data_IF_235899653221
#
_entry.id   IF_235899653221
#
_cell.length_a   1.000
_cell.length_b   1.000
_cell.length_c   1.000
_cell.angle_alpha   90.00
_cell.angle_beta   90.00
_cell.angle_gamma   90.00
#
_symmetry.space_group_name_H-M   'P 1'
#
loop_
_entity.id
_entity.type
_entity.pdbx_description
1 polymer ?
#
# COMPACT_ATOMS: atom_id res chain seq x y z
N UNK A 1 81.30 -53.23 -3.08
CA UNK A 1 80.49 -52.67 -4.39
C UNK A 1 79.47 -52.41 -4.41
N UNK A 2 78.92 -51.52 -3.81
CA UNK A 2 77.39 -50.74 -3.81
C UNK A 2 76.21 -50.57 -4.82
N UNK A 3 75.60 -51.58 -5.05
CA UNK A 3 74.86 -51.09 -6.63
C UNK A 3 73.02 -49.85 -5.60
N UNK A 4 73.56 -48.73 -6.56
CA UNK A 4 72.47 -47.62 -5.53
C UNK A 4 71.75 -47.91 -6.47
N UNK A 5 70.01 -47.26 -5.91
CA UNK A 5 68.95 -47.64 -6.25
C UNK A 5 68.39 -46.68 -7.17
N UNK A 6 67.75 -46.93 -8.72
CA UNK A 6 67.19 -45.03 -8.76
C UNK A 6 65.89 -44.62 -8.04
N UNK A 7 66.27 -43.08 -8.23
CA UNK A 7 65.47 -42.16 -7.46
C UNK A 7 64.40 -42.52 -7.77
N UNK A 8 63.35 -41.90 -6.66
CA UNK A 8 61.61 -41.09 -6.47
C UNK A 8 61.76 -40.17 -6.62
N UNK A 9 60.42 -39.93 -7.89
CA UNK A 9 60.43 -38.28 -8.01
C UNK A 9 59.59 -37.58 -7.25
N UNK A 10 59.86 -36.32 -6.97
CA UNK A 10 59.34 -35.92 -6.13
C UNK A 10 57.54 -35.24 -6.47
N UNK A 11 57.59 -35.28 -7.69
CA UNK A 11 56.16 -35.11 -8.34
C UNK A 11 55.29 -35.87 -7.67
N UNK A 12 55.72 -37.45 -7.25
CA UNK A 12 54.50 -38.57 -6.90
C UNK A 12 53.99 -37.94 -5.67
N UNK A 13 54.41 -37.31 -4.64
CA UNK A 13 53.74 -36.61 -2.97
C UNK A 13 53.15 -35.54 -3.19
N UNK A 14 53.34 -34.60 -4.08
CA UNK A 14 52.14 -33.77 -4.29
C UNK A 14 50.94 -34.05 -4.65
N UNK A 15 50.73 -34.85 -5.62
CA UNK A 15 49.60 -35.65 -5.93
C UNK A 15 49.03 -36.65 -5.06
N UNK A 16 49.70 -36.84 -3.95
CA UNK A 16 48.91 -37.76 -3.08
C UNK A 16 48.35 -37.11 -2.15
N UNK A 17 48.97 -35.65 -1.65
CA UNK A 17 48.38 -35.20 -0.67
C UNK A 17 47.26 -33.97 -0.99
N UNK A 18 46.96 -33.64 -2.12
CA UNK A 18 45.54 -32.94 -2.82
C UNK A 18 44.32 -34.03 -2.87
N UNK A 19 44.52 -35.08 -2.90
CA UNK A 19 43.54 -36.32 -3.16
C UNK A 19 43.18 -36.63 -2.09
N UNK A 20 44.04 -36.43 -0.63
CA UNK A 20 43.15 -36.50 0.60
C UNK A 20 42.15 -35.27 0.85
N UNK A 21 42.40 -34.03 0.61
CA UNK A 21 41.54 -32.72 0.86
C UNK A 21 39.88 -33.01 0.28
N UNK A 22 40.71 -33.51 -1.13
CA UNK A 22 39.56 -33.74 -2.02
C UNK A 22 38.27 -34.52 -1.74
N UNK A 23 38.58 -36.10 -1.06
CA UNK A 23 37.81 -36.63 -0.17
C UNK A 23 36.80 -36.58 0.59
N UNK A 24 37.86 -36.03 1.75
CA UNK A 24 36.97 -35.45 3.11
C UNK A 24 35.72 -34.36 2.72
N UNK A 25 35.73 -33.28 1.78
CA UNK A 25 34.43 -32.80 1.38
C UNK A 25 33.75 -33.30 0.78
N UNK A 26 34.06 -34.22 0.01
CA UNK A 26 32.93 -35.42 -0.79
C UNK A 26 31.69 -36.11 0.32
N UNK A 27 32.36 -36.15 1.47
CA UNK A 27 31.65 -37.18 2.42
C UNK A 27 30.77 -36.23 3.10
N UNK A 28 31.03 -34.99 3.04
CA UNK A 28 30.10 -34.00 4.23
C UNK A 28 28.95 -33.54 3.74
N UNK A 29 28.59 -33.65 2.03
CA UNK A 29 27.73 -33.16 1.13
C UNK A 29 26.50 -33.70 0.72
N UNK A 30 26.73 -35.42 1.33
CA UNK A 30 25.53 -36.77 1.04
C UNK A 30 24.42 -36.86 2.17
N UNK A 31 24.05 -36.09 3.07
CA UNK A 31 23.46 -35.87 4.18
C UNK A 31 22.40 -34.67 4.41
N UNK A 32 21.63 -34.17 3.27
CA UNK A 32 20.36 -33.75 3.21
C UNK A 32 19.64 -33.64 2.49
N UNK A 33 19.08 -34.77 1.67
CA UNK A 33 17.85 -35.53 0.61
C UNK A 33 16.94 -35.85 1.31
N UNK A 34 15.84 -35.39 1.67
CA UNK A 34 14.46 -35.71 1.79
C UNK A 34 13.62 -35.40 2.40
N UNK A 35 12.93 -34.42 2.12
CA UNK A 35 11.44 -34.26 2.11
C UNK A 35 11.03 -33.81 1.40
N UNK A 36 10.12 -33.89 -0.34
CA UNK A 36 8.97 -33.40 -0.42
C UNK A 36 7.73 -32.53 0.08
N UNK A 37 7.60 -31.54 -0.83
CA UNK A 37 6.12 -31.30 -1.07
C UNK A 37 6.14 -30.10 -2.14
N UNK A 38 5.45 -30.36 -3.57
CA UNK A 38 5.26 -29.45 -4.42
C UNK A 38 3.82 -29.16 -3.51
N UNK A 39 3.57 -27.69 -4.14
CA UNK A 39 2.58 -26.53 -4.45
C UNK A 39 2.53 -25.45 -5.06
N UNK A 40 2.32 -26.19 -6.74
CA UNK A 40 2.37 -25.15 -7.18
C UNK A 40 0.94 -24.28 -7.19
N UNK A 41 1.46 -23.13 -6.79
CA UNK A 41 0.30 -22.01 -6.91
C UNK A 41 0.43 -21.02 -7.60
N UNK A 42 0.44 -21.29 -8.74
CA UNK A 42 0.80 -19.95 -9.45
C UNK A 42 -0.57 -18.95 -9.46
N UNK A 43 -0.65 -18.10 -8.60
CA UNK A 43 -1.36 -16.83 -8.38
C UNK A 43 -0.37 -15.32 -9.27
N UNK A 44 -0.74 -14.93 -10.50
CA UNK A 44 0.09 -13.94 -10.75
C UNK A 44 -0.59 -12.96 -10.03
N UNK A 45 -0.07 -12.67 -8.71
CA UNK A 45 -0.04 -11.38 -8.30
C UNK A 45 1.26 -10.55 -8.65
N UNK A 46 1.15 -9.41 -9.54
CA UNK A 46 2.32 -8.49 -9.26
C UNK A 46 2.23 -7.39 -8.33
N UNK A 47 3.07 -8.14 -7.41
CA UNK A 47 2.88 -6.95 -5.98
C UNK A 47 3.98 -6.20 -6.70
N UNK A 48 2.82 -5.16 -7.33
CA UNK A 48 3.26 -3.64 -7.38
C UNK A 48 4.07 -2.76 -6.14
N UNK A 49 5.19 -2.13 -6.38
CA UNK A 49 5.68 -1.61 -5.08
C UNK A 49 5.03 -0.92 -4.22
N UNK A 50 4.95 -1.07 -3.28
CA UNK A 50 4.21 -0.40 -2.33
C UNK A 50 4.63 1.50 -2.89
N UNK A 51 3.55 2.30 -2.69
CA UNK A 51 3.53 3.54 -3.54
C UNK A 51 4.87 4.08 -2.64
N UNK A 52 5.89 4.80 -3.12
CA UNK A 52 6.54 5.63 -2.61
C UNK A 52 5.63 6.47 -2.17
N UNK A 53 5.25 7.21 -0.85
CA UNK A 53 4.83 8.11 -0.80
C UNK A 53 6.00 9.41 -0.76
N UNK A 54 5.28 10.24 -1.88
CA UNK A 54 6.30 11.34 -2.71
C UNK A 54 6.40 12.26 -1.64
N UNK A 55 7.44 12.82 -1.04
CA UNK A 55 7.57 14.23 0.49
C UNK A 55 6.47 15.01 -0.63
N UNK A 56 5.09 15.41 -0.15
CA UNK A 56 4.41 16.34 -0.82
C UNK A 56 2.21 15.29 -0.49
N UNK A 57 2.29 14.59 -0.55
CA UNK A 57 0.97 13.65 -0.33
C UNK A 57 0.77 13.93 1.00
N UNK A 58 -0.04 14.41 1.43
CA UNK A 58 -1.18 14.36 2.83
C UNK A 58 -1.61 13.34 3.00
N UNK A 59 -1.42 12.78 4.11
CA UNK A 59 -2.59 11.56 4.44
C UNK A 59 -3.83 11.91 4.42
N UNK A 60 -4.46 10.96 3.36
CA UNK A 60 -5.81 11.15 3.18
C UNK A 60 -7.23 11.15 4.49
N UNK A 61 -6.19 10.96 5.78
CA UNK A 61 -6.43 10.88 6.89
C UNK A 61 -6.18 11.14 7.69
N UNK A 62 -6.88 12.21 8.59
CA UNK A 62 -7.03 12.88 9.94
C UNK A 62 -6.27 12.02 10.85
N UNK A 63 -5.47 12.40 11.93
CA UNK A 63 -5.09 11.70 12.73
C UNK A 63 -5.98 11.21 14.24
N UNK A 64 -6.90 11.16 13.71
CA UNK A 64 -8.44 10.48 14.62
C UNK A 64 -8.69 9.67 13.88
N UNK A 65 -8.68 9.25 12.62
CA UNK A 65 -9.04 8.19 11.95
C UNK A 65 -10.46 7.42 11.77
N UNK A 66 -10.91 8.76 11.94
CA UNK A 66 -12.55 8.71 10.88
C UNK A 66 -12.98 9.03 9.68
N UNK A 67 -12.74 8.00 8.83
CA UNK A 67 -12.85 7.97 7.41
C UNK A 67 -14.10 7.72 6.67
N UNK A 68 -14.49 8.11 5.62
CA UNK A 68 -15.74 7.79 5.01
C UNK A 68 -15.20 8.10 3.62
N UNK A 69 -15.50 7.30 2.53
CA UNK A 69 -15.78 7.32 1.22
C UNK A 69 -16.38 6.94 0.85
N UNK A 70 -17.21 7.87 -0.17
CA UNK A 70 -18.41 8.14 -1.43
C UNK A 70 -18.11 8.85 -2.16
N UNK A 71 -19.45 8.82 -3.81
CA UNK A 71 -19.10 9.87 -4.28
C UNK A 71 -19.20 10.81 -4.15
N UNK A 72 -18.57 12.14 -4.76
CA UNK A 72 -18.85 13.44 -3.95
C UNK A 72 -19.82 13.93 -4.83
N UNK A 73 -20.94 13.96 -5.66
CA UNK A 73 -21.98 13.64 -6.16
C UNK A 73 -23.14 13.21 -5.20
N UNK A 74 -22.69 12.00 -4.14
CA UNK A 74 -23.64 11.62 -3.25
C UNK A 74 -23.51 12.53 -2.16
N UNK A 75 -22.48 12.72 -2.01
CA UNK A 75 -22.11 13.98 -0.60
C UNK A 75 -22.80 15.05 -0.68
N UNK A 76 -23.21 16.19 -1.46
CA UNK A 76 -23.22 17.19 -2.28
C UNK A 76 -24.85 17.08 -2.55
N UNK A 77 -25.64 16.11 -2.55
CA UNK A 77 -27.09 15.79 -2.61
C UNK A 77 -27.16 15.87 -1.12
N UNK A 78 -26.44 15.02 -0.28
CA UNK A 78 -26.92 14.99 1.18
C UNK A 78 -26.69 16.02 1.92
N UNK A 79 -25.84 16.90 1.20
CA UNK A 79 -25.65 18.53 1.68
C UNK A 79 -26.56 19.14 1.42
N UNK A 80 -27.38 19.55 0.35
CA UNK A 80 -28.27 19.67 0.26
C UNK A 80 -29.78 19.13 0.34
N UNK A 81 -29.89 17.86 0.96
CA UNK A 81 -31.07 17.68 1.37
C UNK A 81 -30.73 18.05 3.28
N UNK A 82 -30.10 18.21 3.68
CA UNK A 82 -29.65 18.46 5.27
C UNK A 82 -29.98 20.18 5.26
N UNK A 83 -29.70 20.91 4.20
CA UNK A 83 -29.26 22.25 4.13
C UNK A 83 -31.64 22.64 3.61
N UNK A 84 -32.12 21.72 2.82
CA UNK A 84 -33.48 21.83 2.92
C UNK A 84 -34.47 21.85 4.33
N UNK A 85 -34.07 20.38 5.23
CA UNK A 85 -34.78 20.15 5.89
C UNK A 85 -34.50 21.36 7.13
N UNK A 86 -33.04 22.01 7.47
CA UNK A 86 -33.08 23.09 7.96
C UNK A 86 -33.98 24.02 8.03
N UNK A 87 -33.89 24.95 6.30
CA UNK A 87 -35.02 25.92 6.20
C UNK A 87 -36.67 25.09 6.48
N UNK A 88 -36.89 24.08 6.09
CA UNK A 88 -37.99 23.72 6.61
C UNK A 88 -38.50 23.21 8.31
N UNK A 89 -37.22 23.23 8.67
CA UNK A 89 -37.40 23.12 10.47
C UNK A 89 -38.22 24.87 11.01
N UNK A 90 -37.11 25.67 9.80
CA UNK A 90 -37.42 27.36 10.08
C UNK A 90 -38.36 27.81 9.95
N UNK A 91 -39.03 27.54 8.81
CA UNK A 91 -40.43 27.90 7.83
C UNK A 91 -41.49 27.24 8.92
N UNK A 92 -41.31 25.73 9.51
CA UNK A 92 -42.29 25.43 10.95
C UNK A 92 -42.41 25.79 11.82
N UNK A 93 -41.18 26.30 12.40
CA UNK A 93 -40.94 27.00 14.09
C UNK A 93 -41.91 28.82 13.50
N UNK A 94 -41.51 29.27 12.18
CA UNK A 94 -42.22 30.39 11.98
C UNK A 94 -43.97 30.39 12.06
N UNK A 95 -44.52 29.50 11.39
CA UNK A 95 -45.90 28.81 11.15
C UNK A 95 -46.29 28.38 12.66
N UNK A 96 -45.51 27.76 13.79
CA UNK A 96 -46.38 27.86 14.92
C UNK A 96 -46.36 29.33 15.69
N UNK A 97 -44.72 30.02 15.51
CA UNK A 97 -44.75 30.83 16.62
C UNK A 97 -46.05 32.16 15.94
N UNK A 98 -46.59 32.13 14.94
CA UNK A 98 -47.46 32.98 14.19
C UNK A 98 -48.79 32.62 14.80
N UNK A 99 -49.30 31.52 15.15
CA UNK A 99 -50.05 30.72 16.05
C UNK A 99 -49.89 31.20 17.39
N UNK A 100 -48.59 31.04 18.24
CA UNK A 100 -48.29 31.41 19.51
C UNK A 100 -48.78 32.83 19.56
N UNK A 101 -48.03 33.98 18.63
CA UNK A 101 -48.31 35.20 19.24
C UNK A 101 -49.61 35.99 19.36
N UNK A 102 -50.59 35.44 18.06
CA UNK A 102 -51.70 36.01 17.52
C UNK A 102 -53.07 35.78 19.09
N UNK A 103 -52.51 35.21 20.01
CA UNK A 103 -52.90 35.26 21.45
C UNK A 103 -52.87 36.48 22.28
N UNK A 104 -52.68 37.70 21.97
CA UNK A 104 -52.48 38.99 21.93
C UNK A 104 -53.11 40.25 21.23
N UNK A 105 -53.78 39.29 20.07
CA UNK A 105 -54.57 40.51 18.94
C UNK A 105 -56.23 40.14 18.73
N UNK A 106 -56.46 39.52 20.12
CA UNK A 106 -58.21 39.86 19.77
C UNK A 106 -58.29 41.33 20.84
N UNK A 107 -58.09 42.30 19.47
CA UNK A 107 -58.60 43.66 19.93
C UNK A 107 -58.64 44.16 18.43
N UNK A 108 -59.30 44.10 17.65
CA UNK A 108 -59.80 45.55 16.41
C UNK A 108 -59.78 44.47 15.23
N UNK A 109 -61.48 44.21 15.44
CA UNK A 109 -62.20 44.28 13.88
C UNK A 109 -63.78 44.08 14.35
N UNK A 110 -64.05 45.44 15.10
CA UNK A 110 -65.39 46.12 14.97
C UNK A 110 -65.44 47.11 13.74
N UNK A 111 -65.65 46.61 12.42
CA UNK A 111 -65.81 47.31 11.67
C UNK A 111 -66.61 46.54 10.85
N UNK A 112 -68.08 47.07 10.31
CA UNK A 112 -69.02 46.35 9.73
C UNK A 112 -68.60 46.90 7.89
N UNK A 113 -68.70 45.77 6.77
CA UNK A 113 -68.92 46.39 5.83
C UNK A 113 -67.97 45.72 4.46
N UNK A 114 -68.42 44.67 3.34
CA UNK A 114 -67.52 44.56 2.20
C UNK A 114 -66.71 43.27 2.55
N UNK A 115 -66.74 42.55 1.50
CA UNK A 115 -66.39 41.24 1.53
C UNK A 115 -64.88 41.01 1.69
N UNK A 116 -64.43 40.75 2.83
CA UNK A 116 -63.09 39.62 3.17
C UNK A 116 -63.08 38.69 2.52
N UNK A 117 -62.93 38.52 0.76
CA UNK A 117 -63.28 37.26 -0.19
C UNK A 117 -62.06 36.34 0.71
N UNK A 118 -61.72 36.05 1.83
CA UNK A 118 -61.35 34.83 2.47
C UNK A 118 -61.33 33.27 1.95
N UNK A 119 -62.03 33.24 0.28
CA UNK A 119 -61.87 31.68 -0.35
C UNK A 119 -60.76 31.48 -0.39
N UNK A 120 -60.62 30.14 0.43
CA UNK A 120 -59.59 28.92 0.28
C UNK A 120 -57.98 29.31 1.22
N UNK A 121 -58.22 30.67 2.69
CA UNK A 121 -57.20 29.85 3.25
C UNK A 121 -56.99 28.76 3.45
N UNK A 122 -56.24 27.98 3.24
CA UNK A 122 -55.94 26.79 3.70
C UNK A 122 -55.55 26.64 5.44
N UNK A 123 -56.09 26.14 5.80
CA UNK A 123 -55.50 26.32 7.22
C UNK A 123 -54.60 26.06 7.54
N UNK A 124 -54.26 26.92 8.49
CA UNK A 124 -52.57 26.85 9.02
C UNK A 124 -52.01 25.46 9.48
N UNK A 125 -53.19 24.33 9.57
CA UNK A 125 -52.41 22.91 10.32
C UNK A 125 -52.57 22.29 8.49
N UNK A 126 -53.34 22.70 8.00
CA UNK A 126 -53.15 21.71 6.38
C UNK A 126 -51.60 22.14 5.91
N UNK A 127 -51.02 23.48 6.09
CA UNK A 127 -49.77 24.26 5.23
C UNK A 127 -48.73 23.33 6.29
N UNK A 128 -49.18 23.44 7.72
CA UNK A 128 -47.89 22.37 8.52
C UNK A 128 -47.91 21.26 8.13
N UNK A 129 -48.75 20.53 8.21
CA UNK A 129 -49.17 18.88 7.60
C UNK A 129 -48.09 18.75 6.36
N UNK A 130 -48.51 20.04 5.60
CA UNK A 130 -47.74 19.80 4.10
C UNK A 130 -45.95 19.72 4.01
N UNK A 131 -45.52 20.76 5.13
CA UNK A 131 -44.53 21.01 5.81
C UNK A 131 -43.77 19.65 6.25
N UNK A 132 -44.84 19.00 7.40
CA UNK A 132 -44.01 18.07 7.82
C UNK A 132 -43.41 16.27 6.82
N UNK A 133 -44.28 16.56 5.67
CA UNK A 133 -44.87 15.66 5.03
C UNK A 133 -43.67 15.94 3.62
N UNK A 134 -42.98 16.72 3.75
CA UNK A 134 -41.68 17.08 2.61
C UNK A 134 -40.81 17.37 3.96
N UNK A 135 -40.66 17.38 4.78
CA UNK A 135 -39.67 16.93 5.91
C UNK A 135 -39.06 15.53 6.21
N UNK A 136 -40.09 15.00 6.00
CA UNK A 136 -40.13 13.52 6.16
C UNK A 136 -39.37 12.85 4.85
N UNK A 137 -39.80 13.23 3.83
CA UNK A 137 -39.14 13.16 2.31
C UNK A 137 -37.71 13.86 2.47
N UNK A 138 -37.55 14.43 3.35
CA UNK A 138 -36.31 14.60 2.91
C UNK A 138 -35.39 14.04 3.88
N UNK A 139 -35.49 13.72 4.64
CA UNK A 139 -35.19 12.54 6.22
C UNK A 139 -34.88 11.44 5.13
N UNK A 140 -36.45 11.05 4.58
CA UNK A 140 -36.09 9.39 3.81
C UNK A 140 -34.65 9.81 2.81
N UNK A 141 -34.63 10.70 1.54
CA UNK A 141 -33.80 10.99 0.85
C UNK A 141 -32.63 10.91 1.49
N UNK A 142 -32.06 11.84 2.86
CA UNK A 142 -30.79 11.96 3.38
C UNK A 142 -30.19 10.50 4.17
N UNK A 143 -31.33 9.60 4.21
CA UNK A 143 -30.92 8.28 4.77
C UNK A 143 -30.93 7.31 3.71
N UNK A 144 -31.29 7.54 2.39
CA UNK A 144 -30.87 6.97 1.19
C UNK A 144 -29.11 6.74 0.85
N UNK A 145 -29.07 8.19 1.05
CA UNK A 145 -28.03 9.26 0.80
C UNK A 145 -26.72 8.59 1.72
N UNK A 146 -26.68 8.43 2.82
CA UNK A 146 -26.63 7.84 4.17
C UNK A 146 -25.59 6.47 4.15
N UNK A 147 -26.50 6.17 3.07
CA UNK A 147 -26.30 4.17 2.98
C UNK A 147 -25.12 4.04 1.65
N UNK A 148 -24.83 5.16 1.04
CA UNK A 148 -24.11 5.10 -0.50
C UNK A 148 -22.85 5.14 0.21
N UNK A 149 -22.91 5.60 1.37
CA UNK A 149 -21.56 6.48 2.23
C UNK A 149 -20.65 5.17 2.63
N UNK A 150 -19.37 4.99 2.77
CA UNK A 150 -18.29 3.38 3.37
C UNK A 150 -17.17 4.55 4.21
N UNK A 151 -17.91 3.59 5.52
CA UNK A 151 -16.53 4.14 6.44
C UNK A 151 -15.46 3.02 6.06
N UNK A 152 -14.03 3.70 6.51
CA UNK A 152 -13.23 3.44 6.56
C UNK A 152 -11.87 3.45 7.89
N UNK A 153 -12.05 2.21 8.45
CA UNK A 153 -10.96 1.97 9.18
C UNK A 153 -9.61 1.65 8.59
N UNK A 154 -9.28 2.71 8.73
CA UNK A 154 -7.50 2.69 8.64
C UNK A 154 -6.90 1.85 9.75
N UNK A 155 -6.16 0.27 9.37
CA UNK A 155 -5.11 0.38 10.74
C UNK A 155 -4.25 0.87 10.92
N UNK A 156 -5.08 2.04 12.16
CA UNK A 156 -4.20 2.68 12.94
C UNK A 156 -3.11 1.33 13.70
N UNK A 157 -2.09 1.68 13.03
CA UNK A 157 -1.50 1.07 13.92
C UNK A 157 -1.08 1.61 15.15
N UNK A 158 -1.23 2.03 16.43
CA UNK A 158 -1.28 2.57 17.21
C UNK A 158 -2.41 2.61 18.26
N UNK A 159 -2.67 2.31 19.58
CA UNK A 159 -3.36 2.14 20.40
C UNK A 159 -4.36 1.73 20.79
N UNK A 160 -4.52 0.26 20.78
CA UNK A 160 -5.38 -0.25 21.61
C UNK A 160 -4.19 -1.73 22.27
N UNK A 161 -5.12 -1.79 23.37
CA UNK A 161 -3.67 -2.33 24.59
C UNK A 161 -4.00 -4.14 24.05
N UNK A 162 -2.70 -4.64 23.60
CA UNK A 162 -2.72 -5.72 22.99
C UNK A 162 -1.18 -5.77 22.18
N UNK A 163 -0.08 -5.23 22.67
CA UNK A 163 1.18 -4.75 22.18
C UNK A 163 2.17 -5.85 21.32
N UNK A 164 2.05 -6.79 21.31
CA UNK A 164 2.47 -8.34 21.21
C UNK A 164 2.24 -8.52 19.62
N UNK A 165 1.25 -8.09 18.80
CA UNK A 165 0.90 -8.58 17.62
C UNK A 165 1.62 -7.60 16.32
N UNK A 166 1.74 -6.85 16.19
CA UNK A 166 2.44 -5.63 15.41
C UNK A 166 3.73 -5.26 15.42
N UNK A 167 4.02 -4.90 16.58
CA UNK A 167 5.66 -5.05 16.53
C UNK A 167 6.45 -6.52 16.24
N UNK A 168 5.63 -7.86 16.28
CA UNK A 168 6.32 -8.66 16.09
C UNK A 168 6.26 -8.83 14.01
N UNK A 169 5.45 -8.07 14.08
CA UNK A 169 5.30 -8.28 11.90
C UNK A 169 6.40 -7.42 11.31
N UNK A 170 6.05 -6.41 12.37
CA UNK A 170 6.85 -5.43 11.73
C UNK A 170 8.50 -5.62 11.76
N UNK A 171 9.02 -6.15 12.95
CA UNK A 171 9.97 -6.93 12.80
C UNK A 171 10.81 -8.01 12.43
N UNK A 172 9.57 -8.97 12.26
CA UNK A 172 9.74 -9.72 10.96
C UNK A 172 10.13 -9.24 9.25
N UNK A 173 9.03 -8.26 9.21
CA UNK A 173 9.50 -7.63 7.85
C UNK A 173 10.95 -6.73 7.61
N UNK A 174 11.33 -6.46 9.03
CA UNK A 174 12.47 -5.84 9.06
C UNK A 174 13.86 -6.97 8.77
N UNK A 175 13.58 -7.65 9.68
CA UNK A 175 14.50 -9.29 9.69
C UNK A 175 14.45 -9.45 7.90
N UNK A 176 13.61 -9.57 7.41
CA UNK A 176 13.54 -10.22 6.18
C UNK A 176 14.39 -9.14 4.95
N UNK A 177 14.17 -8.10 5.45
CA UNK A 177 14.63 -7.02 4.66
C UNK A 177 15.92 -7.16 4.37
N UNK A 178 16.51 -7.13 5.89
CA UNK A 178 18.04 -7.23 6.16
C UNK A 178 18.57 -8.14 5.74
N UNK A 179 17.91 -9.28 5.49
CA UNK A 179 18.73 -10.74 4.84
C UNK A 179 18.44 -10.45 3.73
N UNK A 180 17.77 -9.61 2.96
CA UNK A 180 17.83 -9.60 1.29
C UNK A 180 18.82 -8.62 1.11
N UNK A 181 19.01 -7.78 1.74
CA UNK A 181 20.23 -7.31 1.39
C UNK A 181 21.45 -7.42 1.47
N UNK A 182 21.47 -7.96 2.68
CA UNK A 182 22.90 -9.14 2.99
C UNK A 182 23.11 -9.80 1.68
N UNK A 183 21.75 -10.50 1.50
CA UNK A 183 21.91 -11.48 -0.05
C UNK A 183 22.43 -10.62 -1.61
N UNK A 184 21.64 -9.64 -1.64
CA UNK A 184 21.86 -8.78 -2.83
C UNK A 184 23.49 -8.11 -2.62
N UNK A 185 24.28 -7.71 -1.38
CA UNK A 185 25.44 -7.02 -1.44
C UNK A 185 26.54 -8.40 -1.22
N UNK A 186 26.04 -9.67 -1.25
CA UNK A 186 27.25 -10.90 -1.34
C UNK A 186 27.25 -11.04 -2.86
N UNK A 187 25.70 -11.07 -3.84
CA UNK A 187 25.95 -11.14 -4.85
C UNK A 187 27.25 -10.35 -5.65
N UNK A 188 26.70 -8.95 -5.45
CA UNK A 188 27.47 -7.52 -5.77
C UNK A 188 28.60 -8.24 -5.52
N UNK A 189 29.30 -8.44 -4.59
CA UNK A 189 30.89 -8.81 -4.18
C UNK A 189 31.33 -9.83 -5.44
N UNK A 190 30.52 -11.26 -5.23
CA UNK A 190 30.71 -12.07 -6.43
C UNK A 190 30.78 -11.62 -7.94
N UNK A 191 29.86 -11.15 -8.03
CA UNK A 191 29.89 -10.49 -9.73
C UNK A 191 31.45 -9.41 -9.64
N UNK A 192 31.55 -8.34 -8.79
CA UNK A 192 32.63 -7.78 -8.94
C UNK A 192 34.00 -8.55 -8.94
N UNK A 193 34.09 -9.50 -8.18
CA UNK A 193 35.27 -10.23 -8.22
C UNK A 193 35.38 -10.79 -9.09
N UNK A 194 34.19 -11.57 -9.90
CA UNK A 194 34.58 -11.74 -11.21
C UNK A 194 34.53 -11.08 -12.88
N UNK A 195 34.45 -9.47 -12.66
CA UNK A 195 34.69 -8.72 -13.67
C UNK A 195 36.27 -8.60 -13.56
N UNK A 196 36.61 -8.29 -12.35
CA UNK A 196 38.43 -7.95 -12.25
C UNK A 196 38.55 -9.47 -12.51
N UNK A 197 38.57 -11.04 -12.24
CA UNK A 197 39.15 -11.47 -13.13
C UNK A 197 39.15 -11.80 -14.32
N UNK A 198 37.92 -11.16 -15.20
CA UNK A 198 37.74 -11.23 -16.40
C UNK A 198 38.28 -10.64 -17.46
N UNK A 199 38.60 -8.86 -16.48
CA UNK A 199 39.27 -8.32 -17.12
C UNK A 199 40.57 -8.47 -17.04
N UNK A 200 41.60 -8.56 -15.65
CA UNK A 200 43.24 -9.47 -15.71
C UNK A 200 43.22 -10.53 -17.16
N UNK A 201 42.22 -11.30 -16.95
CA UNK A 201 42.42 -12.33 -17.88
C UNK A 201 42.54 -11.79 -19.50
N UNK A 202 41.80 -11.09 -19.63
CA UNK A 202 41.59 -9.87 -21.12
C UNK A 202 42.65 -9.42 -21.57
N UNK A 203 43.63 -8.90 -20.07
CA UNK A 203 44.73 -8.73 -20.12
C UNK A 203 46.11 -9.04 -20.76
N UNK A 204 45.81 -9.73 -20.46
CA UNK A 204 46.87 -11.29 -20.14
C UNK A 204 46.51 -11.65 -22.21
N UNK A 205 45.34 -11.57 -22.28
CA UNK A 205 45.33 -12.48 -23.55
C UNK A 205 45.54 -11.31 -24.67
N UNK A 206 45.59 -10.26 -24.71
CA UNK A 206 45.91 -8.96 -25.21
C UNK A 206 46.93 -8.99 -25.28
N UNK A 207 47.62 -9.21 -24.54
CA UNK A 207 49.05 -8.98 -24.32
C UNK A 207 50.21 -10.10 -24.75
N UNK A 208 49.56 -11.91 -25.28
CA UNK A 208 49.58 -12.81 -25.13
C UNK A 208 50.06 -12.10 -27.01
N UNK A 209 48.49 -11.66 -27.39
CA UNK A 209 48.42 -11.48 -28.84
C UNK A 209 49.59 -10.57 -29.50
N UNK A 210 49.95 -9.64 -28.60
CA UNK A 210 50.57 -8.50 -28.73
C UNK A 210 51.92 -8.95 -29.14
N UNK A 211 52.58 -10.39 -28.45
CA UNK A 211 53.81 -11.09 -28.40
C UNK A 211 53.53 -11.71 -29.95
N UNK A 212 52.32 -12.99 -30.17
CA UNK A 212 52.29 -13.24 -31.34
C UNK A 212 52.29 -12.65 -32.18
N UNK A 213 51.64 -11.11 -32.50
CA UNK A 213 51.72 -10.27 -33.86
C UNK A 213 53.50 -9.82 -33.74
N UNK A 214 54.41 -9.60 -32.91
CA UNK A 214 55.74 -9.14 -32.90
C UNK A 214 56.17 -10.03 -32.97
N UNK A 215 56.44 -11.26 -32.83
CA UNK A 215 57.47 -12.51 -33.54
C UNK A 215 56.96 -12.85 -34.67
N UNK A 216 55.69 -12.62 -35.14
CA UNK A 216 55.30 -12.93 -36.72
C UNK A 216 55.68 -11.74 -37.86
N UNK A 217 55.91 -10.43 -37.08
CA UNK A 217 56.50 -9.25 -37.63
C UNK A 217 58.42 -8.95 -37.86
N UNK A 218 58.81 -9.71 -36.86
CA UNK A 218 60.15 -10.34 -36.78
C UNK A 218 60.50 -11.05 -38.07
N UNK A 219 59.63 -12.08 -37.95
CA UNK A 219 60.29 -13.35 -38.75
C UNK A 219 59.56 -13.24 -40.08
N UNK A 220 59.41 -12.29 -41.04
CA UNK A 220 59.14 -11.86 -42.21
C UNK A 220 59.96 -10.74 -42.53
N UNK A 221 61.17 -11.48 -43.58
CA UNK A 221 62.08 -9.96 -43.61
C UNK A 221 61.08 -9.74 -45.31
N UNK A 222 61.47 -8.35 -45.27
CA UNK A 222 60.74 -7.04 -46.33
C UNK A 222 61.84 -7.59 -47.56
#
# INVERSE_FOLDING_TARGET
MSRVKPGDCVCARARAETRRHVQVEAENSSQHLSSSRSHSSGSSGASEPPSRLVPGHRLWASRHGRHVLGLIEDHDALRKQISEGRRLTRDMDAQLQERGGADSRVGCCDSAGEACGCSIASSPVQSLSSSLSTMQRVLEEASRLLKLVWRVSLPTGGNTAGDNGSNQQDDLLRNEISRLKNRLSHQERLLSGAVKRLRTTNQLKEGMERVIIDQRRFLIPQ
#
